data_IF_338218825595
#
_entry.id   IF_338218825595
#
_cell.length_a   1.000
_cell.length_b   1.000
_cell.length_c   1.000
_cell.angle_alpha   90.00
_cell.angle_beta   90.00
_cell.angle_gamma   90.00
#
_symmetry.space_group_name_H-M   'P 1'
#
loop_
_entity.id
_entity.type
_entity.pdbx_description
1 polymer ?
#
# COMPACT_ATOMS: atom_id res chain seq x y z
N UNK A 1 14.44 19.42 -5.41
CA UNK A 1 13.97 18.74 -3.97
C UNK A 1 13.41 17.70 -4.57
N UNK A 2 12.88 16.75 -3.75
CA UNK A 2 12.26 15.37 -3.69
C UNK A 2 10.85 15.95 -3.57
N UNK A 3 10.27 15.58 -5.44
CA UNK A 3 7.99 15.66 -5.04
C UNK A 3 7.92 14.53 -4.08
N UNK A 4 7.34 15.18 -3.42
CA UNK A 4 5.77 14.04 -2.48
C UNK A 4 4.62 14.39 -2.83
N UNK A 5 4.16 13.16 -3.06
CA UNK A 5 2.71 13.38 -3.21
C UNK A 5 2.10 12.48 -2.08
N UNK A 6 0.77 13.23 -1.31
CA UNK A 6 0.34 12.10 -0.51
C UNK A 6 -1.15 12.28 -0.98
N UNK A 7 -1.92 10.98 -1.09
CA UNK A 7 -2.89 10.58 -1.26
C UNK A 7 -3.86 9.67 -0.37
N UNK A 8 -5.01 10.41 0.00
CA UNK A 8 -5.71 9.41 1.26
C UNK A 8 -6.96 8.36 0.22
N UNK A 9 -6.92 7.36 0.18
CA UNK A 9 -7.78 6.31 -0.02
C UNK A 9 -7.72 6.14 -1.59
N UNK A 10 -6.75 6.67 -2.52
CA UNK A 10 -7.15 7.57 -3.75
C UNK A 10 -7.99 6.08 -4.97
N UNK A 11 -7.77 4.77 -5.08
CA UNK A 11 -8.85 3.80 -5.02
C UNK A 11 -9.82 3.47 -5.16
N UNK A 12 -10.33 3.89 -4.05
CA UNK A 12 -11.92 3.43 -3.27
C UNK A 12 -12.86 4.42 -4.36
N UNK A 13 -13.94 3.41 -4.69
CA UNK A 13 -14.87 3.00 -5.60
C UNK A 13 -14.51 3.47 -7.21
N UNK A 14 -12.90 3.08 -7.40
CA UNK A 14 -12.69 2.74 -8.91
C UNK A 14 -12.62 1.78 -9.45
N UNK A 15 -13.11 1.32 -10.26
CA UNK A 15 -13.38 -0.56 -11.20
C UNK A 15 -12.28 -0.74 -11.13
N UNK A 16 -12.02 -2.10 -11.19
CA UNK A 16 -11.01 -2.88 -11.36
C UNK A 16 -10.08 -2.50 -12.47
N UNK A 17 -10.54 -2.14 -13.51
CA UNK A 17 -9.67 -1.87 -14.19
C UNK A 17 -8.58 -0.42 -14.75
N UNK A 18 -9.68 0.41 -13.88
CA UNK A 18 -8.86 1.55 -14.08
C UNK A 18 -7.97 1.80 -12.67
N UNK A 19 -8.31 1.12 -11.50
CA UNK A 19 -7.40 0.56 -10.90
C UNK A 19 -6.22 0.32 -11.03
N UNK A 20 -6.02 -0.71 -11.82
CA UNK A 20 -4.89 -1.14 -12.24
C UNK A 20 -4.47 -0.07 -13.29
N UNK A 21 -4.60 0.92 -13.84
CA UNK A 21 -3.93 1.47 -14.65
C UNK A 21 -3.40 2.98 -13.57
N UNK A 22 -4.16 3.16 -12.06
CA UNK A 22 -3.78 3.82 -11.27
C UNK A 22 -2.01 3.71 -10.93
N UNK A 23 -2.14 1.87 -10.56
CA UNK A 23 -0.80 1.68 -9.90
C UNK A 23 0.11 1.72 -10.50
N UNK A 24 -0.31 1.35 -12.31
CA UNK A 24 0.75 2.08 -13.06
C UNK A 24 1.13 3.28 -13.18
N UNK A 25 0.73 3.94 -13.10
CA UNK A 25 0.75 5.50 -12.88
C UNK A 25 1.84 5.74 -11.77
N UNK A 26 1.04 5.46 -10.43
CA UNK A 26 2.24 5.04 -9.21
C UNK A 26 3.33 4.64 -9.27
N UNK A 27 3.47 3.73 -10.15
CA UNK A 27 5.05 2.90 -9.80
C UNK A 27 5.78 3.96 -11.12
N UNK A 28 5.40 4.42 -12.10
CA UNK A 28 5.61 4.93 -13.05
C UNK A 28 6.32 6.68 -12.58
N UNK A 29 5.56 7.41 -11.76
CA UNK A 29 5.69 8.60 -10.91
C UNK A 29 6.95 8.33 -9.92
N UNK A 30 7.00 7.13 -9.07
CA UNK A 30 8.02 6.45 -8.57
C UNK A 30 9.60 6.43 -9.66
N UNK A 31 9.34 5.59 -10.20
CA UNK A 31 10.70 5.03 -11.06
C UNK A 31 10.82 7.22 -11.19
N UNK A 32 10.11 8.16 -11.98
CA UNK A 32 10.41 8.97 -12.28
C UNK A 32 10.80 10.24 -10.92
N UNK A 33 11.28 9.67 -10.00
CA UNK A 33 11.43 10.23 -8.33
C UNK A 33 10.77 10.42 -7.81
N UNK A 34 9.08 10.99 -8.09
CA UNK A 34 8.40 11.32 -7.41
C UNK A 34 8.45 10.19 -5.63
N UNK A 35 7.94 10.41 -4.68
CA UNK A 35 8.10 9.99 -3.31
C UNK A 35 6.34 9.88 -3.35
N UNK A 36 5.93 8.99 -2.90
CA UNK A 36 4.40 8.76 -2.81
C UNK A 36 3.85 8.34 -1.39
N UNK A 37 3.06 8.45 -0.57
CA UNK A 37 2.10 8.24 0.27
C UNK A 37 0.86 8.03 -0.06
N UNK A 38 0.12 6.64 0.29
CA UNK A 38 -1.18 6.51 -0.21
C UNK A 38 -1.32 5.89 1.36
N UNK A 39 -2.80 6.32 1.40
CA UNK A 39 -3.56 5.34 2.40
C UNK A 39 -4.15 4.58 1.76
N UNK A 40 -4.47 3.11 2.49
CA UNK A 40 -5.79 2.29 1.25
C UNK A 40 -5.72 1.32 2.55
N UNK A 41 -7.49 1.02 2.73
CA UNK A 41 -7.65 -0.21 3.68
C UNK A 41 -7.32 -1.70 3.01
N UNK A 42 -7.25 -1.58 1.72
CA UNK A 42 -6.61 -2.94 0.56
C UNK A 42 -5.40 -3.30 0.83
N UNK A 43 -4.82 -4.44 1.81
CA UNK A 43 -4.12 -4.70 1.84
C UNK A 43 -3.22 -5.35 0.60
N UNK A 44 -4.29 -6.01 -0.34
CA UNK A 44 -3.60 -6.48 -1.63
C UNK A 44 -2.93 -5.39 -2.59
N UNK A 45 -4.10 -4.11 -2.08
CA UNK A 45 -2.93 -2.62 -3.28
C UNK A 45 -1.66 -2.62 -2.55
N UNK A 46 -2.11 -2.17 -1.24
CA UNK A 46 -0.70 -1.52 -0.48
C UNK A 46 0.53 -2.62 -0.77
N UNK A 47 0.44 -4.05 -1.12
CA UNK A 47 1.28 -5.53 -1.43
C UNK A 47 1.83 -4.83 -2.69
N UNK A 48 1.29 -4.66 -3.76
CA UNK A 48 1.26 -4.43 -5.21
C UNK A 48 2.08 -3.12 -5.78
N UNK A 49 1.70 -1.77 -4.58
CA UNK A 49 2.25 -0.67 -5.27
C UNK A 49 3.55 -0.27 -3.99
N UNK A 50 3.40 -0.46 -2.72
CA UNK A 50 4.28 -0.20 -2.00
C UNK A 50 5.13 -0.70 -1.59
N UNK A 51 6.64 -0.13 -1.62
CA UNK A 51 8.29 -0.32 -0.92
C UNK A 51 7.67 -0.87 0.32
N UNK A 52 7.04 0.25 0.99
CA UNK A 52 7.00 0.02 2.54
C UNK A 52 5.55 0.38 2.66
N UNK A 53 4.99 -0.11 3.93
CA UNK A 53 3.63 -0.49 4.97
C UNK A 53 3.89 0.02 6.07
N UNK A 54 2.89 0.52 6.51
CA UNK A 54 2.68 1.16 8.04
C UNK A 54 1.09 0.49 8.38
N UNK A 55 0.97 -0.06 9.38
CA UNK A 55 -0.35 -0.19 9.93
C UNK A 55 -0.33 1.02 11.07
N UNK A 56 -1.74 1.12 10.97
CA UNK A 56 -1.86 2.75 11.99
C UNK A 56 -3.18 1.82 12.71
N UNK A 57 -3.48 2.05 14.68
CA UNK A 57 -3.85 1.73 14.81
C UNK A 57 -4.41 2.08 16.01
N UNK A 58 -5.51 3.44 16.17
CA UNK A 58 -5.90 4.32 17.01
C UNK A 58 -5.01 5.55 16.88
N UNK A 59 -4.36 5.91 15.57
CA UNK A 59 -3.76 6.91 15.72
C UNK A 59 -1.87 6.89 15.81
N UNK A 60 -1.84 5.27 15.87
CA UNK A 60 -0.56 5.53 15.95
C UNK A 60 0.13 4.39 15.21
N UNK A 61 1.27 4.37 14.93
CA UNK A 61 1.64 3.20 14.04
C UNK A 61 1.94 2.03 14.70
N UNK A 62 1.09 1.15 14.45
CA UNK A 62 1.62 -0.19 15.15
C UNK A 62 2.83 -1.09 14.66
N UNK A 63 3.13 -0.81 13.16
CA UNK A 63 4.20 -1.49 12.64
C UNK A 63 4.32 -0.36 11.59
N UNK A 64 5.61 -0.71 11.09
CA UNK A 64 6.12 0.26 10.01
C UNK A 64 7.40 -0.58 9.24
N UNK A 65 7.61 -0.71 8.35
CA UNK A 65 8.76 -1.44 6.98
C UNK A 65 7.86 -1.96 6.26
N UNK A 66 9.17 -2.44 5.51
CA UNK A 66 9.08 -3.71 4.35
C UNK A 66 8.26 -5.20 4.61
N UNK A 67 7.17 -4.91 3.08
CA UNK A 67 6.48 -6.11 3.48
C UNK A 67 6.89 -7.02 3.58
N UNK A 68 8.00 -7.73 3.45
CA UNK A 68 8.55 -8.53 3.66
C UNK A 68 8.89 -8.89 5.02
N UNK A 69 9.38 -7.82 5.90
CA UNK A 69 9.72 -7.69 6.98
C UNK A 69 8.88 -7.85 7.43
N UNK A 70 7.45 -7.52 7.35
CA UNK A 70 6.42 -7.26 8.03
C UNK A 70 5.38 -8.92 7.84
N UNK A 71 5.49 -9.25 7.07
CA UNK A 71 4.85 -10.88 6.58
C UNK A 71 5.68 -11.74 7.55
N UNK A 72 7.43 -11.55 7.66
CA UNK A 72 8.03 -12.29 8.14
C UNK A 72 7.85 -12.22 9.48
N UNK A 73 7.84 -11.08 9.73
CA UNK A 73 7.60 -10.83 12.28
C UNK A 73 6.15 -10.64 12.35
N UNK A 74 4.90 -10.67 11.54
CA UNK A 74 3.40 -10.86 11.76
C UNK A 74 2.96 -11.97 11.12
N UNK A 75 3.05 -12.15 10.14
CA UNK A 75 2.65 -13.30 9.36
C UNK A 75 2.84 -15.02 9.46
N UNK A 76 2.63 -14.99 10.85
CA UNK A 76 2.54 -16.16 11.52
C UNK A 76 1.40 -16.39 12.16
N UNK A 77 0.66 -17.32 11.42
CA UNK A 77 -0.74 -17.63 11.67
C UNK A 77 -2.04 -18.60 10.98
N UNK A 78 -2.78 -18.76 10.40
CA UNK A 78 -3.25 -20.27 9.57
C UNK A 78 -4.13 -19.26 8.90
N UNK A 79 -4.68 -19.05 7.72
CA UNK A 79 -5.53 -18.04 6.93
C UNK A 79 -6.44 -19.63 6.81
N UNK A 80 -7.93 -19.64 7.12
CA UNK A 80 -8.50 -20.06 6.79
C UNK A 80 -9.78 -19.47 5.61
N UNK A 81 -9.60 -20.41 4.66
CA UNK A 81 -10.45 -19.68 3.47
C UNK A 81 -12.18 -20.90 3.45
N UNK A 82 -12.74 -20.25 4.06
CA UNK A 82 -14.17 -21.09 3.73
C UNK A 82 -15.05 -20.25 2.68
N UNK A 83 -15.40 -21.27 1.74
CA UNK A 83 -16.01 -21.59 0.58
C UNK A 83 -17.34 -22.03 0.87
#
# INVERSE_FOLDING_TARGET
>A
PPLVAILDEPTTGVDPNARRQMQEIFLNAVKAKLTIIITSHSMDECERVCNRLGIMVRGQFACLGTIQHLKSKFGRGYTIEIK
#
